data_IF_461914315880
#
_entry.id   IF_461914315880
#
_cell.length_a   1.000
_cell.length_b   1.000
_cell.length_c   1.000
_cell.angle_alpha   90.00
_cell.angle_beta   90.00
_cell.angle_gamma   90.00
#
_symmetry.space_group_name_H-M   'P 1'
#
loop_
_entity.id
_entity.type
_entity.pdbx_description
1 polymer ?
#
# COMPACT_ATOMS: atom_id res chain seq x y z
N UNK A 1 -26.56 42.36 -11.85
CA UNK A 1 -26.98 41.14 -10.73
C UNK A 1 -26.24 40.00 -11.97
N UNK A 2 -26.22 39.15 -13.00
CA UNK A 2 -25.93 38.58 -14.18
C UNK A 2 -24.56 38.11 -13.85
N UNK A 3 -23.77 39.03 -14.25
CA UNK A 3 -22.39 39.06 -13.87
C UNK A 3 -21.57 39.12 -12.80
N UNK A 4 -22.37 39.20 -11.57
CA UNK A 4 -21.87 39.19 -9.86
C UNK A 4 -22.07 37.62 -9.62
N UNK A 5 -23.08 37.14 -10.31
CA UNK A 5 -22.96 35.77 -9.62
C UNK A 5 -22.53 35.08 -10.78
N UNK A 6 -21.93 35.22 -12.27
CA UNK A 6 -20.87 34.94 -13.05
C UNK A 6 -19.38 34.94 -11.97
N UNK A 7 -19.07 35.97 -11.24
CA UNK A 7 -17.82 36.24 -11.43
C UNK A 7 -18.26 35.41 -9.84
N UNK A 8 -18.59 35.35 -8.84
CA UNK A 8 -18.72 35.03 -7.67
C UNK A 8 -18.47 33.02 -7.94
N UNK A 9 -19.23 32.75 -8.78
CA UNK A 9 -18.99 31.05 -9.55
C UNK A 9 -17.59 31.40 -9.70
N UNK A 10 -17.03 31.70 -10.80
CA UNK A 10 -15.27 31.66 -11.11
C UNK A 10 -14.77 31.82 -10.06
N UNK A 11 -15.03 33.07 -9.08
CA UNK A 11 -14.08 32.84 -8.01
C UNK A 11 -13.98 31.83 -7.24
N UNK A 12 -15.47 31.20 -6.74
CA UNK A 12 -15.40 30.01 -6.13
C UNK A 12 -14.77 28.49 -6.49
N UNK A 13 -14.92 28.69 -7.70
CA UNK A 13 -13.93 27.99 -8.79
C UNK A 13 -12.69 27.34 -8.57
N UNK A 14 -12.00 28.66 -9.14
CA UNK A 14 -10.60 29.14 -8.95
C UNK A 14 -10.19 29.09 -7.66
N UNK A 15 -10.81 28.94 -6.59
CA UNK A 15 -10.07 28.84 -4.90
C UNK A 15 -10.38 26.76 -4.65
N UNK A 16 -10.95 26.35 -5.43
CA UNK A 16 -11.52 25.05 -5.01
C UNK A 16 -10.24 24.32 -6.07
N UNK A 17 -10.23 25.07 -7.08
CA UNK A 17 -8.76 24.22 -8.13
C UNK A 17 -7.37 24.34 -7.40
N UNK A 18 -7.04 25.64 -6.82
CA UNK A 18 -6.54 26.16 -6.15
C UNK A 18 -5.94 24.85 -4.86
N UNK A 19 -7.08 24.94 -4.06
CA UNK A 19 -7.32 23.94 -2.93
C UNK A 19 -6.67 22.18 -3.32
N UNK A 20 -7.29 21.82 -4.77
CA UNK A 20 -6.95 20.47 -5.54
C UNK A 20 -5.63 20.75 -5.59
N UNK A 21 -5.60 21.28 -6.44
CA UNK A 21 -3.63 21.83 -6.95
C UNK A 21 -2.64 21.54 -5.90
N UNK A 22 -3.10 22.10 -5.05
CA UNK A 22 -1.96 22.47 -3.60
C UNK A 22 -1.78 20.77 -3.01
N UNK A 23 -3.59 20.52 -2.85
CA UNK A 23 -3.28 18.73 -1.95
C UNK A 23 -2.87 17.53 -2.94
N UNK A 24 -2.81 18.02 -3.89
CA UNK A 24 -2.88 16.58 -5.00
C UNK A 24 -1.77 16.66 -5.86
N UNK A 25 -1.02 18.06 -6.82
CA UNK A 25 0.07 18.14 -6.69
C UNK A 25 1.54 17.96 -6.59
N UNK A 26 1.33 16.93 -5.44
CA UNK A 26 2.68 16.02 -5.83
C UNK A 26 2.19 14.51 -5.74
N UNK A 27 0.98 14.41 -6.06
CA UNK A 27 0.92 12.75 -6.52
C UNK A 27 1.29 12.06 -7.47
N UNK A 28 2.03 12.59 -8.12
CA UNK A 28 3.20 11.74 -9.60
C UNK A 28 4.65 11.36 -8.75
N UNK A 29 4.97 12.47 -7.79
CA UNK A 29 6.17 12.06 -7.12
C UNK A 29 5.84 11.57 -5.93
N UNK A 30 4.92 11.71 -5.14
CA UNK A 30 4.85 10.85 -4.34
C UNK A 30 4.84 9.17 -4.67
N UNK A 31 3.71 8.72 -5.89
CA UNK A 31 3.68 7.75 -6.53
C UNK A 31 5.13 6.98 -6.76
N UNK A 32 6.40 8.01 -7.18
CA UNK A 32 7.17 7.27 -7.78
C UNK A 32 8.45 7.29 -6.16
N UNK A 33 8.56 8.10 -5.24
CA UNK A 33 8.94 8.00 -3.95
C UNK A 33 8.44 6.89 -2.91
N UNK A 34 7.21 6.26 -3.08
CA UNK A 34 6.68 5.10 -2.72
C UNK A 34 7.35 3.89 -3.08
N UNK A 35 7.74 3.91 -4.29
CA UNK A 35 8.52 2.81 -4.82
C UNK A 35 10.25 2.69 -4.24
N UNK A 36 10.26 3.85 -3.58
CA UNK A 36 11.67 3.58 -2.56
C UNK A 36 11.15 2.71 -1.49
N UNK A 37 10.31 2.83 -1.00
CA UNK A 37 9.84 2.36 0.16
C UNK A 37 9.71 0.87 -0.08
N UNK A 38 9.00 0.44 -1.07
CA UNK A 38 9.04 -1.31 -1.74
C UNK A 38 10.34 -1.34 -1.67
N UNK A 39 11.56 -1.10 -2.49
CA UNK A 39 12.94 -1.08 -2.22
C UNK A 39 13.82 -1.58 -0.89
N UNK A 40 13.33 -0.62 -0.22
CA UNK A 40 13.64 -0.82 1.38
C UNK A 40 13.15 -2.11 2.17
N UNK A 41 11.73 -2.31 1.75
CA UNK A 41 10.94 -3.51 2.09
C UNK A 41 11.57 -5.09 1.74
N UNK A 42 11.85 -4.84 -0.09
CA UNK A 42 13.06 -6.00 -0.35
C UNK A 42 14.15 -6.24 0.12
N UNK A 43 14.58 -5.30 0.73
CA UNK A 43 16.11 -5.31 0.96
C UNK A 43 15.76 -5.67 2.72
N UNK A 44 15.24 -5.14 3.43
CA UNK A 44 14.80 -6.49 5.06
C UNK A 44 14.36 -7.81 4.41
N UNK A 45 13.62 -7.86 3.62
CA UNK A 45 13.05 -9.20 3.44
C UNK A 45 14.31 -10.24 2.37
N UNK A 46 15.03 -9.49 1.97
CA UNK A 46 16.51 -10.23 1.49
C UNK A 46 17.47 -10.63 2.92
N UNK A 47 17.38 -10.35 4.48
CA UNK A 47 17.98 -10.93 5.30
C UNK A 47 17.52 -12.37 5.69
N UNK A 48 16.71 -13.00 5.51
CA UNK A 48 16.46 -14.16 6.27
C UNK A 48 16.90 -14.90 5.01
N UNK A 49 18.16 -14.46 4.25
CA UNK A 49 18.72 -15.40 3.50
C UNK A 49 19.85 -15.68 3.80
N UNK A 50 20.36 -14.89 5.22
CA UNK A 50 21.87 -15.37 6.09
C UNK A 50 21.18 -15.99 7.02
N UNK A 51 19.75 -16.70 7.37
CA UNK A 51 19.71 -17.52 8.37
C UNK A 51 20.17 -18.90 8.03
N UNK A 52 20.80 -19.39 9.50
CA UNK A 52 21.64 -20.98 8.88
C UNK A 52 23.15 -20.80 8.15
N UNK A 53 23.88 -19.49 7.56
CA UNK A 53 24.81 -19.55 7.12
C UNK A 53 25.54 -18.53 8.32
N UNK A 54 27.09 -18.82 8.03
CA UNK A 54 27.91 -18.05 8.56
C UNK A 54 28.17 -16.60 8.96
N UNK A 55 26.81 -15.79 8.43
CA UNK A 55 26.94 -14.69 8.43
C UNK A 55 25.98 -14.30 9.00
N UNK A 56 25.05 -15.13 9.56
CA UNK A 56 23.12 -15.12 10.87
C UNK A 56 23.55 -13.95 11.73
N UNK A 57 24.52 -14.15 12.14
CA UNK A 57 25.27 -13.47 13.54
C UNK A 57 26.31 -12.49 13.33
N UNK A 58 26.57 -12.08 11.91
CA UNK A 58 27.27 -11.20 11.52
C UNK A 58 26.50 -9.67 12.38
N UNK A 59 28.00 -9.12 12.94
CA UNK A 59 27.45 -7.61 13.71
C UNK A 59 27.05 -6.59 12.73
N UNK A 60 28.10 -7.16 11.60
CA UNK A 60 27.67 -5.53 10.36
C UNK A 60 26.35 -5.81 9.45
N UNK A 61 25.74 -7.36 9.39
CA UNK A 61 24.96 -7.48 8.56
C UNK A 61 23.54 -6.49 9.71
N UNK A 62 23.33 -7.21 11.08
CA UNK A 62 22.57 -6.64 11.81
C UNK A 62 22.37 -5.49 11.54
N UNK A 63 23.43 -4.82 11.62
CA UNK A 63 24.11 -3.02 12.12
C UNK A 63 23.15 -2.52 10.91
N UNK A 64 23.35 -3.05 9.33
CA UNK A 64 22.87 -3.05 8.33
C UNK A 64 21.30 -2.80 8.17
N UNK A 65 20.98 -3.91 8.75
CA UNK A 65 19.28 -4.37 8.47
C UNK A 65 18.87 -3.31 10.01
N UNK A 66 18.76 -2.88 10.89
CA UNK A 66 18.59 -2.13 11.36
C UNK A 66 18.93 -0.77 11.01
N UNK A 67 19.64 -0.27 10.29
CA UNK A 67 20.33 0.94 9.41
C UNK A 67 18.60 1.32 8.26
N UNK A 68 18.68 0.10 7.53
CA UNK A 68 17.55 0.32 6.44
C UNK A 68 15.77 0.07 7.52
N UNK A 69 16.27 -0.61 8.29
CA UNK A 69 14.61 -0.57 8.92
C UNK A 69 14.09 0.81 9.45
N UNK A 70 15.46 1.57 10.10
CA UNK A 70 15.30 3.11 10.64
C UNK A 70 14.72 4.00 9.68
N UNK A 71 15.98 3.66 8.43
CA UNK A 71 15.26 4.92 7.45
C UNK A 71 13.97 4.34 6.78
N UNK A 72 13.64 3.40 6.47
CA UNK A 72 12.07 2.88 6.00
C UNK A 72 10.85 3.45 7.08
N UNK A 73 10.80 3.28 8.54
CA UNK A 73 10.16 4.11 9.26
C UNK A 73 10.19 5.59 9.14
N UNK A 74 11.32 6.23 8.91
CA UNK A 74 11.08 7.55 8.79
C UNK A 74 11.05 7.82 7.62
N UNK A 75 10.48 7.38 6.46
CA UNK A 75 10.26 7.52 5.41
C UNK A 75 8.75 6.91 5.38
N UNK A 76 8.07 6.26 5.90
CA UNK A 76 6.85 6.28 6.38
C UNK A 76 6.36 7.18 7.36
N UNK A 77 6.77 7.81 8.09
CA UNK A 77 6.31 9.01 9.40
C UNK A 77 6.59 10.14 8.20
N UNK A 78 7.54 10.39 7.05
CA UNK A 78 7.72 12.20 6.89
C UNK A 78 6.07 11.84 5.42
N UNK A 79 5.92 10.58 4.92
CA UNK A 79 4.72 10.44 4.05
C UNK A 79 3.39 10.14 4.69
N UNK A 80 3.40 9.88 6.10
CA UNK A 80 2.34 10.16 6.85
C UNK A 80 1.97 11.85 7.09
N UNK A 81 3.15 12.32 7.12
CA UNK A 81 3.11 13.84 7.20
C UNK A 81 2.68 14.65 6.42
N UNK A 82 2.57 14.32 5.14
CA UNK A 82 2.49 15.13 3.95
C UNK A 82 0.68 14.09 3.32
N UNK A 83 0.36 13.48 4.37
CA UNK A 83 -1.45 13.21 3.94
C UNK A 83 -1.04 11.60 3.14
N UNK A 84 0.02 11.39 2.92
CA UNK A 84 0.16 9.84 2.29
C UNK A 84 0.14 8.72 3.43
N UNK A 85 -0.63 7.72 3.40
CA UNK A 85 -0.69 6.37 4.25
C UNK A 85 -0.61 5.19 3.33
N UNK A 86 0.01 4.17 4.23
CA UNK A 86 -0.16 2.97 3.50
C UNK A 86 -1.33 2.64 3.69
N UNK A 87 -1.79 1.69 2.66
CA UNK A 87 -3.02 0.79 3.16
C UNK A 87 -2.96 -0.80 4.19
N UNK A 88 -3.58 -0.97 4.90
CA UNK A 88 -2.99 -2.55 5.37
C UNK A 88 -4.54 -3.16 5.03
N UNK A 89 -4.13 -3.44 3.85
CA UNK A 89 -5.33 -4.80 3.60
C UNK A 89 -5.37 -5.84 4.59
N UNK A 90 -4.32 -6.79 4.91
CA UNK A 90 -4.17 -8.28 5.70
C UNK A 90 -5.27 -8.74 6.49
N UNK A 91 -5.67 -9.53 6.09
CA UNK A 91 -6.89 -10.07 7.11
C UNK A 91 -8.19 -9.32 6.82
N UNK A 92 -7.90 -8.21 6.25
CA UNK A 92 -9.44 -7.70 5.74
C UNK A 92 -9.88 -8.48 4.59
N UNK A 93 -11.71 -7.82 4.24
CA UNK A 93 -11.97 -8.05 3.11
C UNK A 93 -11.46 -7.27 1.93
N UNK A 94 -11.42 -7.83 0.66
CA UNK A 94 -11.20 -7.55 -0.56
C UNK A 94 -12.33 -6.59 -1.11
N UNK A 95 -11.30 -4.95 -1.07
CA UNK A 95 -12.26 -3.65 -2.15
C UNK A 95 -11.44 -3.82 -3.19
N UNK A 96 -12.38 -3.43 -4.31
CA UNK A 96 -11.92 -3.05 -5.50
C UNK A 96 -11.49 -1.32 -5.29
N UNK A 97 -11.89 -0.79 -4.50
CA UNK A 97 -11.72 0.43 -4.58
C UNK A 97 -10.11 1.10 -3.98
N UNK A 98 -9.25 -0.35 -3.23
CA UNK A 98 -8.09 -0.29 -3.00
C UNK A 98 -7.25 -1.19 -3.09
N UNK A 99 -7.57 -2.18 -3.65
CA UNK A 99 -7.19 -3.62 -3.57
C UNK A 99 -7.28 -3.64 -5.18
N UNK A 100 -5.72 -4.78 -5.54
CA UNK A 100 -5.88 -5.49 -6.56
C UNK A 100 -5.71 -6.76 -6.72
N UNK A 101 -6.41 -7.51 -6.69
CA UNK A 101 -6.53 -9.47 -6.89
C UNK A 101 -5.69 -9.76 -7.74
N UNK A 102 -4.23 -10.30 -7.40
CA UNK A 102 -3.10 -11.33 -8.22
C UNK A 102 -3.78 -12.10 -8.50
N UNK A 103 -4.52 -13.07 -7.39
CA UNK A 103 -4.77 -14.45 -7.87
C UNK A 103 -5.00 -14.89 -6.25
N UNK A 104 -6.05 -15.95 -6.22
CA UNK A 104 -6.43 -16.55 -5.33
C UNK A 104 -6.24 -17.79 -4.94
N UNK A 105 -6.35 -18.12 -3.59
CA UNK A 105 -5.84 -19.31 -2.78
C UNK A 105 -6.84 -19.69 -1.99
N UNK A 106 -6.86 -21.02 -2.04
CA UNK A 106 -7.83 -21.62 -1.33
C UNK A 106 -7.60 -21.84 0.52
N UNK A 107 -7.97 -21.48 0.87
CA UNK A 107 -7.96 -21.18 2.86
C UNK A 107 -9.26 -21.89 3.40
N UNK A 108 -8.64 -22.65 4.75
CA UNK A 108 -9.98 -23.24 5.33
C UNK A 108 -9.84 -22.07 6.57
N UNK A 109 -8.94 -21.22 7.31
CA UNK A 109 -8.99 -20.64 8.31
C UNK A 109 -9.67 -19.23 7.66
N UNK A 110 -9.52 -18.69 6.73
CA UNK A 110 -10.43 -17.39 6.43
C UNK A 110 -11.71 -17.35 5.51
N UNK A 111 -12.75 -16.65 5.99
CA UNK A 111 -13.91 -16.61 4.98
C UNK A 111 -12.97 -16.29 3.10
N UNK A 112 -14.18 -16.92 2.85
CA UNK A 112 -13.50 -16.22 0.65
C UNK A 112 -13.39 -14.60 0.88
N UNK A 113 -12.55 -14.22 0.56
CA UNK A 113 -12.66 -12.72 -0.23
C UNK A 113 -11.95 -11.38 0.96
N UNK A 114 -11.31 -12.67 1.73
CA UNK A 114 -10.22 -12.01 3.12
C UNK A 114 -8.71 -11.83 2.19
N UNK A 115 -8.18 -10.73 2.04
CA UNK A 115 -6.82 -10.69 1.78
C UNK A 115 -5.89 -11.21 2.62
N UNK A 116 -5.21 -12.62 2.08
CA UNK A 116 -4.55 -13.42 3.15
C UNK A 116 -3.15 -12.93 2.56
N UNK A 117 -3.10 -12.39 1.76
CA UNK A 117 -1.04 -12.16 1.76
C UNK A 117 -0.98 -10.56 0.29
N UNK A 118 0.16 -9.60 0.88
CA UNK A 118 0.23 -8.83 0.31
C UNK A 118 1.51 -8.60 -0.21
N UNK A 119 1.54 -8.57 -1.40
CA UNK A 119 2.57 -8.67 -2.28
C UNK A 119 2.88 -7.10 -2.77
N UNK A 120 2.35 -6.19 -3.06
CA UNK A 120 2.80 -5.03 -2.82
C UNK A 120 1.82 -3.91 -2.26
N UNK A 121 2.20 -3.03 -1.16
CA UNK A 121 1.50 -2.27 -0.36
C UNK A 121 1.06 -1.58 -1.05
N UNK A 122 -0.52 -1.11 -1.27
CA UNK A 122 -0.60 0.04 -1.47
C UNK A 122 -0.50 1.67 -0.48
N UNK A 123 -1.09 2.09 -1.30
CA UNK A 123 -0.85 3.87 -0.13
C UNK A 123 -2.02 4.80 -1.18
N UNK A 124 -2.59 5.79 -0.21
CA UNK A 124 -3.60 6.69 -0.74
C UNK A 124 -3.24 8.50 -0.17
N UNK A 125 -3.38 9.01 -0.97
CA UNK A 125 -2.79 10.28 -0.52
C UNK A 125 -4.19 11.32 -0.21
N UNK A 126 -4.25 11.33 0.85
CA UNK A 126 -5.65 12.46 1.41
C UNK A 126 -6.72 11.17 1.18
N UNK A 127 -7.59 11.46 0.64
CA UNK A 127 -8.56 10.83 0.26
C UNK A 127 -8.72 10.26 -1.07
N UNK A 128 -7.69 10.54 -1.88
CA UNK A 128 -7.74 9.68 -3.66
C UNK A 128 -6.50 8.62 -3.22
N UNK A 129 -6.72 7.56 -4.11
CA UNK A 129 -6.36 6.28 -4.07
C UNK A 129 -4.45 6.85 -4.99
N UNK A 130 -3.27 6.68 -4.47
CA UNK A 130 -2.23 6.65 -4.96
C UNK A 130 -1.98 5.35 -6.00
N UNK A 131 -1.62 4.61 -5.19
CA UNK A 131 -1.19 2.88 -5.72
C UNK A 131 -2.59 2.24 -4.71
N UNK A 132 -2.68 1.00 -6.04
CA UNK A 132 -3.55 -0.18 -5.37
C UNK A 132 -2.71 -0.87 -4.48
N UNK A 133 -3.16 -1.88 -3.08
CA UNK A 133 -2.60 -2.87 -2.43
C UNK A 133 -2.26 -4.27 -3.45
N UNK A 134 -1.34 -4.87 -4.19
CA UNK A 134 -1.57 -6.35 -5.05
C UNK A 134 -1.51 -7.48 -3.68
N UNK A 135 -2.75 -7.82 -4.05
CA UNK A 135 -3.02 -8.75 -2.67
C UNK A 135 -3.18 -10.69 -3.32
N UNK A 136 -2.84 -10.72 -2.50
CA UNK A 136 -3.84 -12.39 -2.54
C UNK A 136 -5.25 -12.74 -1.65
N UNK A 137 -6.04 -13.31 -1.89
CA UNK A 137 -7.63 -13.42 -1.95
C UNK A 137 -7.68 -14.52 -1.40
N UNK A 138 -8.64 -15.09 -0.09
CA UNK A 138 -9.04 -16.41 0.38
C UNK A 138 -9.97 -16.68 -0.78
N UNK A 139 -9.98 -18.10 -1.00
CA UNK A 139 -10.70 -18.56 -2.15
C UNK A 139 -11.22 -20.25 -0.93
N UNK A 140 -13.07 -19.74 -0.97
CA UNK A 140 -13.42 -21.22 0.05
C UNK A 140 -12.81 -22.35 -1.06
N UNK A 141 -12.70 -23.41 0.07
CA UNK A 141 -11.82 -24.57 -0.29
C UNK A 141 -13.21 -25.10 -1.01
N UNK A 142 -13.04 -25.90 -2.37
CA UNK A 142 -13.89 -26.75 -3.20
C UNK A 142 -13.70 -27.75 -2.71
N UNK A 143 -14.28 -28.92 -1.53
CA UNK A 143 -14.19 -30.23 -1.09
C UNK A 143 -14.33 -30.77 -2.69
N UNK A 144 -13.30 -31.66 -3.38
CA UNK A 144 -13.64 -32.74 -4.32
C UNK A 144 -15.16 -33.33 -3.98
N UNK A 145 -16.50 -33.16 -4.83
CA UNK A 145 -17.37 -34.47 -4.56
C UNK A 145 -17.06 -35.91 -4.53
N UNK A 146 -17.02 -36.67 -3.12
CA UNK A 146 -16.62 -37.57 -3.18
C UNK A 146 -17.91 -38.33 -4.13
N UNK A 147 -17.27 -39.28 -4.68
CA UNK A 147 -17.83 -40.18 -5.42
C UNK A 147 -19.22 -40.91 -4.26
N UNK A 148 -20.09 -40.54 -5.19
CA UNK A 148 -21.37 -42.02 -4.37
C UNK A 148 -21.20 -43.07 -4.71
N UNK A 149 -20.59 -43.91 -3.76
CA UNK A 149 -20.21 -45.30 -4.24
C UNK A 149 -21.59 -46.01 -3.98
#
# INVERSE_FOLDING_TARGET
MRALAETENVRKRAEREREEAAKYGVSSFARDIVSITDNLQRALDSVPDFEGTENEDDPRIKSLQAGISLTQQEFETVLTRHGIKRIEPLGKAFDHNYHQAMFELESEDHAAGTVIQVLQPGYQIHDRLLRPAMVGVAKKTTEPAKPDD
#
